data_IF_536222866640
#
_entry.id   IF_536222866640
#
_cell.length_a   1.000
_cell.length_b   1.000
_cell.length_c   1.000
_cell.angle_alpha   90.00
_cell.angle_beta   90.00
_cell.angle_gamma   90.00
#
_symmetry.space_group_name_H-M   'P 1'
#
loop_
_entity.id
_entity.type
_entity.pdbx_description
1 polymer ?
#
# COMPACT_ATOMS: atom_id res chain seq x y z
N UNK A 1 10.65 18.48 28.28
CA UNK A 1 10.33 17.76 26.65
C UNK A 1 9.76 16.43 27.35
N UNK A 2 8.52 16.26 27.27
CA UNK A 2 7.81 15.58 27.44
C UNK A 2 7.41 14.55 26.53
N UNK A 3 7.92 13.20 26.74
CA UNK A 3 6.75 12.15 26.37
C UNK A 3 6.85 11.49 24.60
N UNK A 4 8.12 11.20 24.42
CA UNK A 4 7.53 10.32 23.49
C UNK A 4 6.75 9.21 23.67
N UNK A 5 5.83 8.54 23.44
CA UNK A 5 4.96 7.55 23.76
C UNK A 5 5.75 6.40 23.06
N UNK A 6 6.28 5.65 23.05
CA UNK A 6 6.75 4.50 21.98
C UNK A 6 5.42 3.78 21.96
N UNK A 7 4.95 4.44 20.26
CA UNK A 7 3.77 3.99 19.79
C UNK A 7 4.23 1.86 19.15
N UNK A 8 3.28 1.27 19.66
CA UNK A 8 3.13 0.06 19.50
C UNK A 8 3.64 -0.37 17.64
N UNK A 9 3.95 -1.12 17.08
CA UNK A 9 4.12 -1.26 15.91
C UNK A 9 3.01 -1.20 15.33
N UNK A 10 2.00 -2.00 16.16
CA UNK A 10 0.45 -1.90 15.22
C UNK A 10 0.00 -0.39 15.10
N UNK A 11 0.23 0.98 15.73
CA UNK A 11 -0.12 1.66 15.76
C UNK A 11 1.11 2.33 14.94
N UNK A 12 2.30 2.16 15.01
CA UNK A 12 2.65 2.62 13.79
C UNK A 12 2.45 2.27 12.34
N UNK A 13 1.89 0.97 11.79
CA UNK A 13 1.34 0.61 10.90
C UNK A 13 -0.01 1.49 10.60
N UNK A 14 -0.65 1.87 11.16
CA UNK A 14 -2.00 2.59 11.15
C UNK A 14 -1.58 3.80 11.10
N UNK A 15 -0.58 4.35 11.48
CA UNK A 15 -0.31 5.99 10.89
C UNK A 15 0.72 6.27 9.58
N UNK A 16 0.60 5.30 9.20
CA UNK A 16 1.65 5.26 8.18
C UNK A 16 1.35 4.91 6.92
N UNK A 17 -0.01 4.58 6.72
CA UNK A 17 -0.83 4.10 5.10
C UNK A 17 0.05 2.50 4.87
N UNK A 18 1.22 1.95 5.70
CA UNK A 18 1.38 0.79 5.12
C UNK A 18 1.61 -0.22 5.54
N UNK A 19 -0.05 -1.02 5.14
CA UNK A 19 0.32 -2.30 5.44
C UNK A 19 1.03 -2.87 3.92
N UNK A 20 1.53 -4.01 4.01
CA UNK A 20 2.75 -4.49 3.37
C UNK A 20 2.16 -6.13 3.07
N UNK A 21 1.69 -6.22 2.41
CA UNK A 21 1.18 -7.84 1.69
C UNK A 21 2.07 -8.54 0.94
N UNK A 22 2.74 -9.45 0.89
CA UNK A 22 3.22 -10.46 -0.15
C UNK A 22 1.77 -11.25 -0.99
N UNK A 23 1.19 -10.59 -1.42
CA UNK A 23 0.00 -10.97 -2.04
C UNK A 23 0.07 -11.19 -3.67
N UNK A 24 -0.68 -12.21 -4.05
CA UNK A 24 -0.53 -12.63 -5.62
C UNK A 24 1.04 -12.96 -6.53
N UNK A 25 1.85 -13.54 -5.44
CA UNK A 25 2.69 -13.32 -5.97
C UNK A 25 3.90 -11.90 -6.22
N UNK A 26 3.37 -10.86 -5.42
CA UNK A 26 3.94 -9.74 -5.30
C UNK A 26 3.99 -9.09 -3.99
N UNK A 27 4.91 -8.30 -3.63
CA UNK A 27 4.91 -7.13 -2.43
C UNK A 27 3.97 -6.06 -3.19
N UNK A 28 3.10 -5.69 -2.30
CA UNK A 28 2.03 -4.62 -2.67
C UNK A 28 2.38 -3.83 -0.99
N UNK A 29 2.21 -2.29 -1.21
CA UNK A 29 1.98 -2.11 0.11
C UNK A 29 1.09 -0.95 0.09
N UNK A 30 -0.23 -0.64 0.85
CA UNK A 30 -0.67 0.14 0.95
C UNK A 30 -0.94 1.66 0.37
N UNK A 31 -1.28 2.19 -0.82
CA UNK A 31 -0.95 3.76 -0.96
C UNK A 31 -1.81 4.54 -0.12
N UNK A 32 -0.60 5.50 0.45
CA UNK A 32 -1.06 6.33 1.24
C UNK A 32 -2.19 7.09 0.92
N UNK A 33 -2.36 7.78 -0.08
CA UNK A 33 -3.80 8.44 -0.39
C UNK A 33 -4.01 7.23 -2.09
N UNK A 34 -5.49 7.97 -2.34
CA UNK A 34 -6.20 7.65 -3.77
C UNK A 34 -5.45 8.11 -5.17
N UNK A 35 -4.45 9.17 -4.81
CA UNK A 35 -3.34 9.60 -6.06
C UNK A 35 -2.01 8.45 -6.06
N UNK A 36 -1.71 8.48 -4.92
CA UNK A 36 -0.15 7.31 -5.34
C UNK A 36 -1.02 6.07 -5.56
N UNK A 37 -2.03 5.66 -5.17
CA UNK A 37 -2.73 4.45 -5.73
C UNK A 37 -2.59 4.28 -7.33
N UNK A 38 -3.52 5.67 -8.32
CA UNK A 38 -3.55 5.83 -9.38
C UNK A 38 -2.04 5.54 -9.83
N UNK A 39 -1.15 6.71 -9.71
CA UNK A 39 0.64 6.70 -9.74
C UNK A 39 1.36 5.39 -9.84
N UNK A 40 0.99 4.84 -8.97
CA UNK A 40 1.53 3.10 -8.91
C UNK A 40 0.48 2.32 -9.79
N UNK A 41 -0.33 2.33 -10.33
CA UNK A 41 -1.22 1.57 -11.23
C UNK A 41 -0.76 1.90 -12.68
N UNK A 42 -0.51 3.44 -12.87
CA UNK A 42 -0.59 4.03 -14.18
C UNK A 42 1.33 3.40 -14.54
N UNK A 43 2.24 3.69 -13.54
CA UNK A 43 3.71 3.27 -13.58
C UNK A 43 3.49 1.81 -13.71
N UNK A 44 3.12 0.97 -13.50
CA UNK A 44 2.73 -0.89 -13.88
C UNK A 44 2.69 -0.84 -14.83
N UNK A 45 1.33 0.04 -15.66
CA UNK A 45 0.42 0.00 -17.07
C UNK A 45 1.65 0.16 -17.95
N UNK A 46 2.51 1.54 -17.78
CA UNK A 46 3.40 2.18 -18.55
C UNK A 46 4.50 0.53 -18.72
N UNK A 47 5.01 0.49 -17.63
CA UNK A 47 5.90 -0.94 -17.80
C UNK A 47 5.74 -2.19 -18.28
N UNK A 48 4.31 -2.40 -18.88
CA UNK A 48 3.67 -3.32 -19.87
C UNK A 48 3.53 -4.41 -18.46
N UNK A 49 3.38 -4.17 -17.09
CA UNK A 49 3.69 -5.08 -16.05
C UNK A 49 1.69 -5.20 -15.95
N UNK A 50 1.03 -5.33 -16.72
CA UNK A 50 -0.43 -5.48 -16.74
C UNK A 50 -1.40 -5.96 -15.72
N UNK A 51 -0.59 -7.36 -15.41
CA UNK A 51 -1.20 -8.21 -14.24
C UNK A 51 -0.53 -7.74 -13.15
N UNK A 52 0.52 -7.32 -12.76
CA UNK A 52 0.58 -6.59 -11.62
C UNK A 52 -0.21 -5.64 -11.40
N UNK A 53 -0.20 -4.65 -11.84
CA UNK A 53 -1.23 -3.60 -11.89
C UNK A 53 -2.89 -4.05 -11.75
N UNK A 54 -3.67 -4.74 -12.23
CA UNK A 54 -4.58 -5.71 -11.89
C UNK A 54 -4.23 -6.14 -10.35
N UNK A 55 -3.39 -6.94 -10.03
CA UNK A 55 -3.29 -7.37 -8.35
C UNK A 55 -2.85 -6.53 -7.56
N UNK A 56 -2.24 -5.21 -7.74
CA UNK A 56 -2.25 -3.91 -7.06
C UNK A 56 -3.63 -3.50 -6.59
N UNK A 57 -4.58 -3.13 -8.35
CA UNK A 57 -5.97 -2.89 -7.90
C UNK A 57 -6.92 -3.28 -6.67
N UNK A 58 -6.54 -5.04 -6.61
CA UNK A 58 -7.13 -6.17 -5.97
C UNK A 58 -6.82 -5.83 -4.53
N UNK A 59 -5.52 -5.87 -4.52
CA UNK A 59 -4.77 -5.36 -3.18
C UNK A 59 -5.32 -4.49 -2.48
N UNK A 60 -5.42 -2.89 -3.02
CA UNK A 60 -5.70 -1.95 -2.37
C UNK A 60 -7.15 -1.85 -1.79
N UNK A 61 -7.80 -2.69 -3.11
CA UNK A 61 -9.53 -2.68 -2.35
C UNK A 61 -9.40 -3.73 -1.19
N UNK A 62 -8.69 -4.67 -1.43
CA UNK A 62 -9.34 -5.88 -0.59
C UNK A 62 -8.39 -6.01 1.17
N UNK A 63 -7.23 -5.09 1.02
CA UNK A 63 -6.41 -4.48 2.22
C UNK A 63 -6.45 -3.37 2.79
N UNK A 64 -6.63 -2.30 1.86
CA UNK A 64 -6.14 -0.67 1.97
C UNK A 64 -7.17 -0.17 2.23
N UNK A 65 -8.76 -0.60 1.92
CA UNK A 65 -9.83 0.00 1.66
C UNK A 65 -10.35 1.47 0.84
N UNK A 66 -9.55 1.08 -0.48
CA UNK A 66 -10.03 1.65 -0.90
C UNK A 66 -11.22 0.92 -2.06
#
# INVERSE_FOLDING_TARGET
MNGMQKMSQKEMEMVTGGKCNSDYGYFFCCPANADDMVATIENLMNSGQKNKASKYIQFCYEDCGY
#
